data_IF_272910775218
#
_entry.id   IF_272910775218
#
_cell.length_a   1.000
_cell.length_b   1.000
_cell.length_c   1.000
_cell.angle_alpha   90.00
_cell.angle_beta   90.00
_cell.angle_gamma   90.00
#
_symmetry.space_group_name_H-M   'P 1'
#
loop_
_entity.id
_entity.type
_entity.pdbx_description
1 polymer ?
#
# COMPACT_ATOMS: atom_id res chain seq x y z
N UNK A 1 -7.36 16.64 -13.97
CA UNK A 1 -7.72 15.63 -13.08
C UNK A 1 -7.27 14.46 -13.36
N UNK A 2 -6.59 13.76 -11.83
CA UNK A 2 -6.04 12.61 -11.40
C UNK A 2 -7.11 11.54 -11.61
N UNK A 3 -7.07 10.47 -12.28
CA UNK A 3 -7.56 9.12 -12.45
C UNK A 3 -6.45 8.46 -11.75
N UNK A 4 -7.47 8.04 -10.78
CA UNK A 4 -6.39 6.88 -10.21
C UNK A 4 -7.31 5.44 -10.56
N UNK A 5 -7.04 4.47 -11.32
CA UNK A 5 -7.39 3.21 -11.65
C UNK A 5 -6.33 2.71 -10.52
N UNK A 6 -7.22 1.27 -9.48
CA UNK A 6 -6.57 0.39 -9.09
C UNK A 6 -7.13 -0.60 -9.50
N UNK A 7 -6.62 -2.07 -9.04
CA UNK A 7 -7.25 -3.35 -9.35
C UNK A 7 -7.88 -3.66 -7.94
N UNK A 8 -7.79 -3.61 -6.86
CA UNK A 8 -8.54 -3.53 -5.41
C UNK A 8 -9.47 -3.13 -5.19
N UNK A 9 -10.60 -3.66 -4.76
CA UNK A 9 -11.55 -3.19 -3.53
C UNK A 9 -11.50 -2.89 -2.36
N UNK A 10 -11.23 -3.32 -1.97
CA UNK A 10 -10.71 -3.45 -0.15
C UNK A 10 -9.67 -3.13 0.20
N UNK A 11 -8.52 -3.30 1.01
CA UNK A 11 -7.65 -3.13 2.13
C UNK A 11 -6.61 -1.44 1.05
N UNK A 12 -5.92 -1.96 0.05
CA UNK A 12 -5.47 -1.32 -1.08
C UNK A 12 -6.45 0.03 -1.71
N UNK A 13 -7.74 -0.08 -1.56
CA UNK A 13 -8.34 0.81 -2.24
C UNK A 13 -8.66 1.65 -0.94
N UNK A 14 -9.12 1.18 0.38
CA UNK A 14 -9.24 2.00 1.35
C UNK A 14 -8.04 3.12 1.42
N UNK A 15 -6.83 2.29 1.32
CA UNK A 15 -5.37 3.31 1.49
C UNK A 15 -5.35 4.42 0.57
N UNK A 16 -5.36 3.75 -0.50
CA UNK A 16 -5.33 4.66 -1.61
C UNK A 16 -6.29 6.17 -1.25
N UNK A 17 -7.49 5.58 -1.20
CA UNK A 17 -8.60 6.66 -0.71
C UNK A 17 -7.98 7.45 0.28
N UNK A 18 -7.61 6.99 1.55
CA UNK A 18 -7.41 7.95 2.15
C UNK A 18 -6.26 8.78 2.22
N UNK A 19 -5.28 7.84 0.79
CA UNK A 19 -3.44 9.10 0.78
C UNK A 19 -4.26 9.90 -0.34
N UNK A 20 -4.88 9.87 -1.60
CA UNK A 20 -5.65 10.70 -1.95
C UNK A 20 -6.73 12.01 -1.13
N UNK A 21 -7.29 11.65 -0.94
CA UNK A 21 -8.54 12.81 -0.09
C UNK A 21 -7.74 13.24 1.14
N UNK A 22 -6.65 12.99 1.43
CA UNK A 22 -5.33 13.81 2.63
C UNK A 22 -4.55 14.77 1.66
N UNK A 23 -4.43 13.97 0.29
CA UNK A 23 -3.15 15.07 -0.54
C UNK A 23 -3.81 16.23 -1.43
N UNK A 24 -5.37 15.73 -1.47
CA UNK A 24 -6.05 16.14 -3.20
C UNK A 24 -7.51 16.16 -2.87
N UNK A 25 -7.38 18.22 -3.18
CA UNK A 25 -9.09 18.22 -3.31
C UNK A 25 -9.75 17.48 -3.94
N UNK A 26 -11.38 17.36 -4.02
CA UNK A 26 -12.23 16.19 -3.99
C UNK A 26 -12.61 16.23 -5.80
N UNK A 27 -12.35 17.04 -5.96
CA UNK A 27 -12.28 18.28 -7.83
C UNK A 27 -11.22 17.60 -8.44
N UNK A 28 -9.91 17.34 -7.86
CA UNK A 28 -8.60 17.17 -8.64
C UNK A 28 -8.67 15.51 -9.10
N UNK A 29 -9.27 14.81 -8.03
CA UNK A 29 -8.59 13.15 -8.71
C UNK A 29 -10.08 12.54 -8.18
N UNK A 30 -10.27 10.97 -9.38
CA UNK A 30 -11.29 10.34 -9.34
C UNK A 30 -11.03 9.03 -8.85
N UNK A 31 -11.43 7.80 -8.07
CA UNK A 31 -10.50 6.61 -7.75
C UNK A 31 -11.81 5.60 -8.86
N UNK A 32 -10.87 4.73 -9.69
CA UNK A 32 -11.50 3.92 -10.94
C UNK A 32 -11.53 2.77 -10.58
N UNK A 33 -12.13 2.04 -9.69
CA UNK A 33 -11.99 -0.06 -9.24
C UNK A 33 -12.11 -0.62 -10.68
N UNK A 34 -11.30 -1.29 -10.77
CA UNK A 34 -11.16 -2.34 -12.08
C UNK A 34 -11.81 -3.68 -11.62
N UNK A 35 -11.73 -4.22 -10.24
CA UNK A 35 -12.16 -5.20 -9.88
C UNK A 35 -11.04 -6.42 -10.11
N UNK A 36 -9.67 -6.09 -9.71
CA UNK A 36 -8.70 -7.06 -10.01
C UNK A 36 -8.07 -7.04 -11.87
N UNK A 37 -6.94 -7.76 -11.33
CA UNK A 37 -6.18 -7.32 -12.56
C UNK A 37 -6.32 -7.72 -13.93
N UNK A 38 -7.34 -8.67 -14.59
CA UNK A 38 -7.79 -8.97 -15.67
C UNK A 38 -8.62 -7.70 -16.56
N UNK A 39 -8.73 -6.73 -15.86
CA UNK A 39 -9.86 -5.15 -15.92
C UNK A 39 -9.29 -4.79 -16.15
N UNK A 40 -7.83 -4.63 -15.92
CA UNK A 40 -7.17 -3.13 -15.71
C UNK A 40 -7.44 -2.58 -17.03
N UNK A 41 -7.00 -3.16 -18.07
CA UNK A 41 -6.65 -2.44 -19.74
C UNK A 41 -8.03 -1.64 -20.18
N UNK A 42 -9.07 -2.95 -20.18
CA UNK A 42 -10.49 -2.36 -20.42
C UNK A 42 -10.67 -0.76 -20.02
N UNK A 43 -10.17 -1.18 -17.95
CA UNK A 43 -10.66 0.00 -17.16
C UNK A 43 -9.54 1.15 -17.68
N UNK A 44 -8.90 1.05 -18.14
CA UNK A 44 -7.50 1.88 -18.53
C UNK A 44 -8.26 2.51 -19.86
N UNK A 45 -8.74 1.80 -20.51
CA UNK A 45 -9.32 2.31 -22.07
C UNK A 45 -10.66 3.21 -21.86
N UNK A 46 -11.53 2.40 -21.03
CA UNK A 46 -12.66 3.49 -20.67
C UNK A 46 -12.21 5.04 -20.18
N UNK A 47 -10.85 4.84 -19.39
CA UNK A 47 -10.82 6.04 -18.66
C UNK A 47 -10.09 6.91 -19.76
N UNK A 48 -9.34 6.48 -20.47
CA UNK A 48 -8.25 7.21 -21.28
C UNK A 48 -9.28 8.37 -22.34
N UNK A 49 -10.34 7.32 -22.96
CA UNK A 49 -11.19 8.18 -23.32
C UNK A 49 -12.25 8.64 -22.68
N UNK A 50 -12.33 9.03 -21.41
CA UNK A 50 -13.18 10.39 -20.46
C UNK A 50 -11.71 11.52 -20.63
N UNK A 51 -10.42 11.21 -20.68
CA UNK A 51 -9.69 12.22 -20.40
C UNK A 51 -10.09 13.51 -21.48
N UNK A 52 -10.16 14.85 -21.08
CA UNK A 52 -10.92 15.69 -22.38
C UNK A 52 -9.35 16.63 -22.23
N UNK A 53 -8.97 16.73 -21.41
CA UNK A 53 -7.75 17.90 -21.24
C UNK A 53 -6.16 16.96 -21.04
N UNK A 54 -5.07 17.61 -21.45
CA UNK A 54 -3.81 17.67 -21.92
C UNK A 54 -3.24 17.49 -20.45
N UNK A 55 -3.62 18.02 -19.49
CA UNK A 55 -3.13 18.26 -18.15
C UNK A 55 -3.70 17.15 -17.38
N UNK A 56 -4.64 16.10 -18.02
CA UNK A 56 -5.41 15.28 -17.17
C UNK A 56 -4.19 14.03 -16.72
N UNK A 57 -4.13 13.14 -15.75
CA UNK A 57 -2.99 12.50 -15.35
C UNK A 57 -3.78 10.85 -15.23
N UNK A 58 -3.22 9.89 -16.21
CA UNK A 58 -3.50 8.58 -15.15
C UNK A 58 -3.03 8.20 -14.17
N UNK A 59 -2.87 7.97 -13.10
CA UNK A 59 -2.28 6.82 -12.18
C UNK A 59 -2.87 5.37 -12.12
N UNK A 60 -2.00 4.34 -12.37
CA UNK A 60 -2.25 3.00 -12.51
C UNK A 60 -1.76 2.57 -11.25
N UNK A 61 -2.69 2.03 -10.22
CA UNK A 61 -2.24 1.16 -9.24
C UNK A 61 -2.87 -0.18 -9.20
N UNK A 62 -1.71 -0.97 -9.23
CA UNK A 62 -2.11 -2.58 -8.83
C UNK A 62 -0.83 -3.67 -8.66
N UNK A 63 -1.17 -4.70 -8.58
CA UNK A 63 -0.36 -5.73 -7.94
C UNK A 63 0.43 -6.25 -9.29
N UNK A 64 1.95 -5.44 -9.13
CA UNK A 64 3.08 -5.98 -9.98
C UNK A 64 3.66 -6.85 -10.02
N UNK A 65 2.63 -8.03 -10.40
CA UNK A 65 3.40 -9.79 -9.89
C UNK A 65 3.93 -10.19 -11.22
N UNK A 66 4.62 -11.15 -11.22
CA UNK A 66 5.39 -12.29 -12.11
C UNK A 66 4.38 -12.38 -13.26
N UNK A 67 4.92 -12.90 -13.93
CA UNK A 67 3.87 -13.15 -15.88
C UNK A 67 3.27 -14.17 -15.25
N UNK A 68 1.86 -14.27 -15.68
CA UNK A 68 0.79 -15.22 -15.37
C UNK A 68 0.41 -15.27 -17.21
N UNK A 69 -0.12 -16.52 -17.22
CA UNK A 69 -0.62 -16.82 -18.69
C UNK A 69 -2.39 -15.81 -19.06
N UNK A 70 -2.79 -15.26 -17.86
CA UNK A 70 -3.66 -13.96 -17.94
C UNK A 70 -3.16 -12.58 -17.63
N UNK A 71 -2.07 -12.50 -17.06
CA UNK A 71 -1.57 -11.20 -16.90
C UNK A 71 -0.21 -10.73 -17.21
N UNK A 72 0.49 -10.20 -17.68
CA UNK A 72 1.89 -9.44 -18.14
C UNK A 72 1.42 -8.19 -17.83
N UNK A 73 2.03 -7.59 -16.33
CA UNK A 73 2.62 -6.56 -16.48
C UNK A 73 2.88 -5.65 -17.21
N UNK A 74 4.88 -6.43 -17.68
CA UNK A 74 5.31 -5.27 -18.43
C UNK A 74 4.29 -4.71 -19.67
N UNK A 75 3.90 -5.61 -20.47
CA UNK A 75 3.18 -5.39 -21.90
C UNK A 75 1.71 -4.50 -21.47
N UNK A 76 0.93 -4.85 -20.05
CA UNK A 76 0.18 -3.65 -19.72
C UNK A 76 0.54 -2.00 -19.29
N UNK A 77 1.85 -1.96 -18.56
CA UNK A 77 2.53 -0.51 -18.71
C UNK A 77 2.93 -0.04 -20.02
N UNK A 78 3.74 -0.81 -20.90
CA UNK A 78 4.18 -0.25 -22.23
C UNK A 78 2.81 0.49 -23.17
N UNK A 79 2.12 -0.66 -23.07
CA UNK A 79 0.32 -0.49 -23.62
C UNK A 79 -0.16 1.18 -23.42
N UNK A 80 -0.06 1.05 -21.99
CA UNK A 80 -0.92 2.25 -21.14
C UNK A 80 0.04 3.36 -21.25
N UNK A 81 1.43 3.50 -21.25
CA UNK A 81 1.88 4.18 -21.75
C UNK A 81 2.21 5.02 -23.30
N UNK A 82 2.48 3.96 -23.72
CA UNK A 82 2.40 4.60 -25.44
C UNK A 82 0.81 5.14 -25.57
N UNK A 83 -0.37 4.61 -25.19
CA UNK A 83 -1.69 5.04 -25.09
C UNK A 83 -2.08 6.29 -24.82
N UNK A 84 -1.29 6.41 -23.24
CA UNK A 84 -1.14 8.22 -23.06
C UNK A 84 -0.50 9.04 -23.81
N UNK A 85 0.71 8.61 -24.07
CA UNK A 85 1.70 9.53 -24.96
C UNK A 85 0.59 9.78 -26.36
N UNK A 86 0.23 9.06 -26.78
CA UNK A 86 -0.66 9.27 -28.18
C UNK A 86 -1.61 10.51 -27.78
N UNK A 87 -2.33 10.72 -26.66
CA UNK A 87 -3.13 11.49 -26.33
C UNK A 87 -2.78 12.29 -25.70
N UNK A 88 -1.37 12.45 -25.30
CA UNK A 88 -0.94 13.32 -24.60
C UNK A 88 -1.38 13.77 -22.76
N UNK A 89 -1.85 12.47 -22.93
CA UNK A 89 -2.15 12.40 -21.05
C UNK A 89 -1.00 11.65 -20.31
N UNK A 90 -0.60 12.16 -19.02
CA UNK A 90 0.50 11.92 -18.30
C UNK A 90 0.03 10.46 -17.63
N UNK A 91 1.03 9.74 -17.40
CA UNK A 91 0.88 7.99 -17.29
C UNK A 91 1.80 8.20 -15.97
N UNK A 92 1.41 7.31 -15.40
CA UNK A 92 2.16 6.81 -13.32
C UNK A 92 1.51 5.82 -13.33
N UNK A 93 2.05 4.91 -12.42
CA UNK A 93 2.26 3.64 -12.36
C UNK A 93 2.66 3.14 -10.92
N UNK A 94 2.10 1.71 -10.12
CA UNK A 94 3.21 1.63 -8.84
C UNK A 94 3.55 0.65 -9.55
N UNK A 95 5.08 0.61 -8.86
CA UNK A 95 6.11 -0.46 -9.33
C UNK A 95 6.69 -1.41 -8.45
N UNK A 96 6.03 -0.90 -7.38
CA UNK A 96 6.03 -2.09 -6.21
C UNK A 96 5.28 -3.57 -6.61
N UNK A 97 5.36 -4.95 -6.26
CA UNK A 97 4.87 -5.63 -6.65
C UNK A 97 4.10 -6.25 -5.91
N UNK A 98 3.53 -5.88 -4.79
CA UNK A 98 1.83 -5.78 -4.26
C UNK A 98 1.65 -4.50 -2.99
N UNK A 99 0.12 -4.26 -2.93
CA UNK A 99 -0.16 -3.19 -1.14
C UNK A 99 0.82 -3.25 -0.64
N UNK A 100 1.30 -4.91 0.01
CA UNK A 100 1.37 -5.01 1.16
C UNK A 100 3.36 -4.91 1.52
N UNK A 101 4.00 -4.92 0.37
CA UNK A 101 4.67 -4.04 0.09
C UNK A 101 5.33 -2.91 1.10
N UNK A 102 4.49 -2.19 0.78
CA UNK A 102 4.52 -0.81 1.99
C UNK A 102 4.70 -0.86 2.94
N UNK A 103 4.03 -2.07 3.13
CA UNK A 103 4.16 -1.65 4.55
C UNK A 103 5.06 -3.04 5.48
N UNK A 104 5.35 -3.79 4.79
CA UNK A 104 6.75 -4.59 5.07
C UNK A 104 7.97 -4.30 4.58
N UNK A 105 8.24 -3.14 3.94
CA UNK A 105 9.47 -1.99 3.76
C UNK A 105 8.91 -0.89 4.67
N UNK A 106 8.12 -0.73 5.32
CA UNK A 106 8.25 0.64 6.17
C UNK A 106 9.17 -0.46 7.50
N UNK A 107 9.66 1.39 7.73
CA UNK A 107 10.96 1.02 8.98
C UNK A 107 10.35 0.79 9.94
N UNK A 108 9.58 1.82 10.31
CA UNK A 108 9.12 1.50 11.90
C UNK A 108 8.22 -0.20 12.00
N UNK A 109 7.89 -0.87 11.07
CA UNK A 109 7.21 -1.99 11.22
C UNK A 109 8.33 -3.07 12.03
N UNK A 110 9.52 -3.05 11.53
CA UNK A 110 10.79 -3.52 12.34
C UNK A 110 10.52 -3.08 14.08
N UNK A 111 10.88 -2.14 14.30
CA UNK A 111 10.45 -1.49 15.28
C UNK A 111 9.31 -2.06 16.39
N UNK A 112 8.47 -1.84 15.69
CA UNK A 112 6.85 -2.54 16.05
C UNK A 112 7.00 -4.21 16.57
N UNK A 113 7.40 -5.06 15.73
CA UNK A 113 8.00 -6.25 15.80
C UNK A 113 9.59 -6.63 16.38
N UNK A 114 9.49 -5.96 17.06
CA UNK A 114 11.27 -5.66 18.02
C UNK A 114 10.28 -7.34 18.97
N UNK A 115 9.55 -7.33 19.61
CA UNK A 115 9.06 -7.86 20.84
C UNK A 115 8.28 -9.30 20.28
N UNK A 116 8.15 -9.45 19.01
CA UNK A 116 7.63 -10.38 18.19
C UNK A 116 8.27 -11.85 18.36
N UNK A 117 7.87 -13.14 17.65
CA UNK A 117 9.00 -14.38 17.81
C UNK A 117 9.57 -14.30 17.12
N UNK A 118 11.58 -14.46 17.20
CA UNK A 118 12.17 -14.58 16.50
C UNK A 118 11.99 -14.26 14.82
N UNK A 119 11.65 -15.75 14.53
CA UNK A 119 11.07 -16.06 13.41
C UNK A 119 10.28 -14.62 12.54
N UNK A 120 9.30 -14.43 13.19
CA UNK A 120 8.52 -13.51 12.61
C UNK A 120 9.56 -12.03 12.40
N UNK A 121 10.29 -11.91 13.32
CA UNK A 121 11.33 -10.66 13.10
C UNK A 121 12.52 -10.87 12.03
N UNK A 122 13.09 -11.78 11.97
CA UNK A 122 14.28 -12.30 11.31
C UNK A 122 13.41 -12.57 9.42
N UNK A 123 12.24 -12.45 9.32
CA UNK A 123 11.26 -12.77 8.49
C UNK A 123 11.00 -11.44 7.75
N UNK A 124 10.57 -10.46 8.65
CA UNK A 124 10.78 -8.82 8.32
C UNK A 124 11.27 -8.37 8.21
N UNK A 125 12.83 -8.94 8.64
CA UNK A 125 14.34 -7.99 8.70
C UNK A 125 14.81 -8.60 7.24
N UNK A 126 14.88 -9.25 7.13
CA UNK A 126 14.93 -10.41 5.81
C UNK A 126 14.51 -9.59 4.50
N UNK A 127 12.50 -9.47 4.73
CA UNK A 127 12.14 -9.35 3.29
C UNK A 127 12.07 -7.24 3.33
N UNK A 128 12.31 -6.72 4.32
CA UNK A 128 12.36 -5.07 4.37
C UNK A 128 13.47 -4.64 3.53
N UNK A 129 15.09 -5.97 3.71
CA UNK A 129 16.08 -5.10 3.39
C UNK A 129 16.29 -5.84 2.00
N UNK A 130 15.29 -6.83 1.71
CA UNK A 130 15.07 -7.61 -0.26
C UNK A 130 14.52 -5.88 -0.83
N UNK A 131 13.53 -5.71 0.22
CA UNK A 131 12.50 -4.94 -0.59
C UNK A 131 13.11 -3.37 -1.03
N UNK A 132 14.18 -3.04 -0.04
CA UNK A 132 14.87 -1.74 -0.30
C UNK A 132 16.41 -2.10 -0.84
N UNK A 133 16.47 -2.96 -1.05
CA UNK A 133 17.62 -3.08 -2.36
C UNK A 133 17.01 -3.46 -3.19
N UNK A 134 15.81 -4.07 -3.61
CA UNK A 134 15.74 -4.27 -4.74
C UNK A 134 16.16 -5.55 -5.15
N UNK A 135 15.85 -6.56 -4.28
CA UNK A 135 16.52 -7.87 -4.60
C UNK A 135 14.97 -8.85 -4.38
N UNK A 136 15.10 -9.79 -5.05
CA UNK A 136 14.07 -11.27 -4.86
C UNK A 136 14.08 -11.92 -3.26
N UNK A 137 12.95 -12.01 -2.76
CA UNK A 137 13.11 -12.35 -1.10
C UNK A 137 11.96 -13.59 -1.63
N UNK A 138 11.62 -14.06 -2.24
CA UNK A 138 10.83 -15.28 -2.45
C UNK A 138 11.12 -16.48 -2.85
N UNK A 139 11.82 -17.47 -2.03
CA UNK A 139 12.28 -18.34 -2.20
C UNK A 139 11.94 -19.57 -1.16
N UNK A 140 11.12 -20.53 -1.60
CA UNK A 140 10.40 -21.43 -0.52
C UNK A 140 11.71 -22.43 0.29
N UNK A 141 12.97 -22.20 -0.59
CA UNK A 141 14.50 -23.01 -0.08
C UNK A 141 15.19 -22.32 1.19
N UNK A 142 14.91 -20.91 1.09
CA UNK A 142 15.56 -20.14 1.55
C UNK A 142 15.78 -20.42 3.38
N UNK A 143 16.34 -20.54 4.02
CA UNK A 143 16.01 -20.73 5.41
C UNK A 143 15.30 -20.22 6.06
N UNK A 144 15.24 -18.64 5.96
CA UNK A 144 14.73 -17.63 6.57
C UNK A 144 13.20 -17.66 6.19
N UNK A 145 12.95 -18.29 4.68
CA UNK A 145 11.36 -18.52 4.22
C UNK A 145 11.05 -19.83 4.65
N UNK A 146 11.47 -20.64 4.50
CA UNK A 146 10.98 -22.03 4.94
C UNK A 146 10.55 -22.12 6.29
N UNK A 147 11.42 -21.81 7.33
CA UNK A 147 11.25 -21.44 8.61
C UNK A 147 9.84 -20.64 8.88
N UNK A 148 9.69 -20.04 8.13
CA UNK A 148 8.45 -19.05 8.53
C UNK A 148 7.38 -19.95 7.84
N UNK A 149 7.33 -20.33 6.78
CA UNK A 149 6.50 -21.33 5.74
C UNK A 149 5.77 -22.47 6.84
N UNK A 150 7.28 -23.24 7.40
CA UNK A 150 6.78 -24.02 8.43
C UNK A 150 6.09 -23.75 9.25
N UNK A 151 6.07 -22.93 10.23
CA UNK A 151 5.48 -22.44 11.43
C UNK A 151 4.25 -21.51 11.80
N UNK A 152 3.88 -20.77 9.92
CA UNK A 152 2.75 -19.71 9.76
C UNK A 152 2.41 -20.28 8.79
N UNK A 153 2.70 -20.66 7.42
CA UNK A 153 2.41 -20.24 5.80
C UNK A 153 2.66 -21.48 4.94
N UNK A 154 1.87 -22.75 6.05
CA UNK A 154 2.24 -23.47 4.80
C UNK A 154 1.38 -23.69 3.23
N UNK A 155 0.52 -22.67 3.05
CA UNK A 155 -0.04 -22.46 2.15
C UNK A 155 0.13 -21.09 1.13
N UNK A 156 1.37 -20.51 1.73
CA UNK A 156 2.11 -19.19 0.33
C UNK A 156 2.42 -20.22 -0.76
N UNK A 157 2.14 -19.92 -1.65
CA UNK A 157 2.31 -20.15 -3.26
C UNK A 157 3.31 -19.51 -3.89
N UNK A 158 2.98 -18.33 -3.84
CA UNK A 158 3.74 -17.47 -4.36
C UNK A 158 3.99 -15.95 -3.62
N UNK A 159 5.13 -15.04 -4.18
CA UNK A 159 5.67 -13.67 -3.38
C UNK A 159 4.27 -12.93 -2.56
N UNK A 160 3.22 -13.05 -3.48
CA UNK A 160 2.21 -11.83 -3.26
C UNK A 160 1.46 -12.94 -1.89
N UNK A 161 1.51 -13.92 -1.62
CA UNK A 161 0.62 -14.88 -0.80
C UNK A 161 1.34 -14.82 0.54
N UNK A 162 2.67 -14.70 0.52
CA UNK A 162 3.72 -14.70 1.57
C UNK A 162 3.91 -13.55 1.99
N UNK A 163 3.77 -12.51 1.17
CA UNK A 163 3.67 -11.13 1.22
C UNK A 163 2.45 -10.72 2.04
N UNK A 164 1.12 -11.14 1.86
CA UNK A 164 0.09 -11.07 2.57
C UNK A 164 0.16 -11.94 4.23
N UNK A 165 0.57 -13.12 3.99
CA UNK A 165 0.46 -14.10 5.40
C UNK A 165 1.52 -12.94 6.20
N UNK A 166 3.00 -12.78 5.80
CA UNK A 166 3.57 -12.57 6.49
C UNK A 166 3.22 -10.93 7.47
N UNK A 167 2.70 -10.00 6.56
CA UNK A 167 2.21 -8.93 7.23
C UNK A 167 1.16 -9.09 8.01
N UNK A 168 0.04 -9.93 7.54
CA UNK A 168 -1.08 -10.69 8.67
C UNK A 168 -0.51 -11.20 9.89
N UNK A 169 0.34 -12.09 10.06
CA UNK A 169 1.19 -12.65 10.85
C UNK A 169 2.04 -11.87 12.07
N UNK A 170 2.94 -11.03 11.09
CA UNK A 170 3.88 -9.94 12.27
C UNK A 170 2.86 -8.69 13.24
N UNK A 171 1.70 -8.39 12.18
CA UNK A 171 0.89 -7.20 12.42
C UNK A 171 0.16 -7.87 13.20
N UNK A 172 -0.48 -9.59 13.87
CA UNK A 172 -1.31 -10.02 14.52
C UNK A 172 -0.09 -9.83 16.29
N UNK A 173 0.98 -10.44 15.74
CA UNK A 173 2.38 -10.60 16.43
C UNK A 173 2.37 -9.22 17.43
N UNK A 174 2.46 -7.98 17.07
CA UNK A 174 2.32 -6.65 17.90
C UNK A 174 1.44 -6.68 18.47
N UNK A 175 1.55 -6.65 20.15
CA UNK A 175 0.87 -7.04 20.98
C UNK A 175 -0.61 -6.62 21.17
N UNK A 176 -1.69 -6.85 21.23
CA UNK A 176 -3.27 -6.89 22.03
C UNK A 176 -3.84 -6.22 20.22
N UNK A 177 -3.56 -6.42 19.37
CA UNK A 177 -4.47 -6.58 17.90
C UNK A 177 -5.38 -5.60 17.67
N UNK A 178 -4.82 -4.31 17.20
CA UNK A 178 -5.67 -3.45 16.59
C UNK A 178 -4.98 -3.20 15.25
N UNK A 179 -3.87 -3.95 14.98
CA UNK A 179 -2.64 -3.64 14.37
C UNK A 179 -3.00 -4.31 12.92
N UNK A 180 -3.77 -5.67 12.97
CA UNK A 180 -3.71 -6.74 11.58
C UNK A 180 -4.14 -5.89 10.64
N UNK A 181 -3.60 -5.64 9.08
CA UNK A 181 -3.93 -5.59 8.05
C UNK A 181 -4.24 -6.72 7.83
N UNK A 182 -5.93 -6.80 7.16
CA UNK A 182 -6.48 -7.82 6.95
C UNK A 182 -7.21 -7.66 5.17
N UNK A 183 -6.47 -8.25 4.09
CA UNK A 183 -7.09 -8.11 2.77
C UNK A 183 -8.52 -7.94 2.92
N UNK A 184 -9.45 -8.33 3.46
CA UNK A 184 -11.20 -8.33 3.54
C UNK A 184 -11.42 -6.63 3.76
N UNK A 185 -10.66 -5.99 4.63
CA UNK A 185 -11.13 -5.11 5.62
C UNK A 185 -10.09 -3.76 6.45
N UNK A 186 -9.77 -2.80 5.67
CA UNK A 186 -8.77 -1.80 5.99
C UNK A 186 -8.91 -1.63 7.54
N UNK A 187 -10.06 -1.65 8.22
CA UNK A 187 -10.61 -1.38 9.59
C UNK A 187 -9.84 -1.66 10.91
N UNK A 188 -8.61 -2.35 10.73
CA UNK A 188 -7.67 -2.91 11.55
C UNK A 188 -6.12 -2.61 11.53
N UNK A 189 -5.58 -1.72 10.97
CA UNK A 189 -4.91 -0.79 10.31
C UNK A 189 -4.93 0.86 10.57
N UNK A 190 -5.74 1.32 11.31
CA UNK A 190 -6.38 2.39 11.59
C UNK A 190 -5.35 3.19 12.04
N UNK A 191 -4.51 2.57 13.31
CA UNK A 191 -3.58 3.63 14.22
C UNK A 191 -2.45 3.80 13.18
N UNK A 192 -2.10 3.30 11.74
CA UNK A 192 -1.14 3.88 11.28
C UNK A 192 -1.48 5.07 10.07
N UNK A 193 -2.51 5.38 9.76
CA UNK A 193 -3.44 6.55 9.52
C UNK A 193 -4.46 7.42 9.80
N UNK A 194 -4.81 7.00 11.28
CA UNK A 194 -5.50 8.11 11.68
C UNK A 194 -5.13 8.18 13.26
N UNK A 195 -6.00 9.69 14.09
CA UNK A 195 -4.84 9.72 15.07
C UNK A 195 -5.87 8.52 16.36
N UNK A 196 -5.32 8.72 17.26
CA UNK A 196 -5.53 7.82 18.42
C UNK A 196 -6.99 8.42 18.91
N UNK A 197 -6.87 9.52 18.94
CA UNK A 197 -7.99 10.28 19.52
C UNK A 197 -9.34 9.90 18.40
N UNK A 198 -9.02 10.21 17.40
CA UNK A 198 -9.64 9.94 15.89
C UNK A 198 -10.55 8.27 16.16
N UNK A 199 -9.96 7.64 16.60
CA UNK A 199 -9.88 5.77 16.44
C UNK A 199 -10.96 5.51 17.24
N UNK A 200 -10.32 6.56 18.98
CA UNK A 200 -10.99 6.05 20.28
C UNK A 200 -12.80 6.57 20.36
N UNK A 201 -13.22 7.61 19.31
CA UNK A 201 -13.76 8.06 19.09
C UNK A 201 -14.89 7.36 18.55
N UNK A 202 -14.60 6.58 17.67
CA UNK A 202 -15.34 5.45 16.97
C UNK A 202 -15.63 4.28 17.78
N UNK A 203 -15.12 4.13 19.03
CA UNK A 203 -15.06 3.34 19.94
C UNK A 203 -16.24 3.44 21.07
N UNK A 204 -16.82 1.99 21.97
CA UNK A 204 -17.82 2.35 22.37
C UNK A 204 -16.46 2.10 24.33
N UNK A 205 -17.12 3.09 25.07
CA UNK A 205 -16.64 3.48 26.38
C UNK A 205 -15.67 2.74 27.33
N UNK A 206 -16.19 1.36 26.80
CA UNK A 206 -15.45 0.03 27.82
C UNK A 206 -14.21 -0.10 27.06
N UNK A 207 -14.16 0.57 25.71
CA UNK A 207 -12.42 -0.40 25.29
C UNK A 207 -11.68 0.96 24.96
N UNK A 208 -12.00 2.11 25.28
CA UNK A 208 -11.33 3.44 24.94
C UNK A 208 -10.08 3.48 25.68
N UNK A 209 -10.21 3.17 26.91
CA UNK A 209 -8.70 3.93 27.84
C UNK A 209 -7.53 2.64 27.75
N UNK A 210 -7.53 1.18 26.40
CA UNK A 210 -6.33 0.51 26.75
C UNK A 210 -5.79 0.78 25.25
N UNK A 211 -6.59 0.82 24.12
CA UNK A 211 -6.16 0.79 22.48
C UNK A 211 -4.95 1.33 22.41
N UNK A 212 -5.07 2.55 22.52
CA UNK A 212 -4.06 3.79 21.98
C UNK A 212 -2.37 3.38 23.09
N UNK A 213 -3.05 3.49 24.27
CA UNK A 213 -1.44 4.28 25.55
C UNK A 213 -1.22 2.47 25.35
N UNK A 214 -1.61 1.88 25.24
CA UNK A 214 -1.18 0.04 26.08
C UNK A 214 -0.74 -0.70 24.33
N UNK A 215 -1.65 -0.42 23.44
CA UNK A 215 -1.84 -1.80 22.35
C UNK A 215 -1.11 -1.25 21.07
N UNK A 216 -1.16 0.45 20.79
CA UNK A 216 -0.57 1.39 19.57
C UNK A 216 0.43 1.78 20.00
N UNK A 217 1.63 0.70 19.39
CA UNK A 217 2.96 0.81 19.45
C UNK A 217 4.00 1.97 18.37
N UNK A 218 3.07 2.14 17.09
CA UNK A 218 3.36 3.11 16.32
C UNK A 218 3.65 4.62 16.87
N UNK A 219 5.15 5.07 16.98
CA UNK A 219 5.78 6.54 17.33
C UNK A 219 4.83 7.37 17.05
N UNK A 220 4.30 7.33 15.73
CA UNK A 220 3.59 9.08 15.67
C UNK A 220 1.48 8.44 15.88
N UNK A 221 1.48 7.22 16.81
CA UNK A 221 -0.16 7.48 17.07
C UNK A 221 -0.98 8.51 17.35
N UNK A 222 -0.77 9.32 17.59
CA UNK A 222 -1.18 10.39 17.89
C UNK A 222 -1.26 11.73 16.96
N UNK A 223 -0.39 11.49 15.78
CA UNK A 223 0.00 12.87 15.16
C UNK A 223 -1.43 12.50 13.90
N UNK A 224 -1.67 13.80 13.60
CA UNK A 224 -2.79 13.43 12.25
C UNK A 224 -2.94 12.65 11.13
N UNK A 225 -3.22 12.11 10.68
CA UNK A 225 -3.36 11.40 9.23
C UNK A 225 -2.28 12.18 7.96
N UNK A 226 -1.96 13.08 7.78
CA UNK A 226 -1.52 13.97 6.66
C UNK A 226 0.24 13.46 7.15
N UNK A 227 0.44 14.28 8.64
CA UNK A 227 1.69 13.68 9.37
C UNK A 227 2.32 12.23 8.60
N UNK A 228 1.42 11.20 9.16
CA UNK A 228 1.42 9.81 9.27
C UNK A 228 1.63 9.06 8.24
N UNK A 229 0.65 9.69 7.24
CA UNK A 229 0.97 9.53 5.75
C UNK A 229 2.13 9.86 4.95
N UNK A 230 2.78 11.19 5.34
CA UNK A 230 4.03 11.60 5.31
C UNK A 230 4.77 10.83 5.48
N UNK A 231 5.13 10.13 6.62
CA UNK A 231 6.17 8.92 7.51
C UNK A 231 5.88 7.51 7.00
N UNK A 232 5.43 7.35 6.37
CA UNK A 232 4.97 5.95 5.70
C UNK A 232 5.49 6.38 4.23
N UNK A 233 5.48 7.31 3.50
CA UNK A 233 5.97 8.20 2.22
C UNK A 233 7.19 8.25 2.43
N UNK A 234 7.97 8.56 3.86
CA UNK A 234 9.50 9.05 4.15
C UNK A 234 9.66 7.84 4.36
N UNK A 235 9.73 6.90 4.77
CA UNK A 235 10.40 5.54 5.42
C UNK A 235 10.23 4.30 4.82
N UNK A 236 8.90 4.16 3.58
CA UNK A 236 8.40 2.93 2.85
C UNK A 236 9.46 2.93 1.53
N UNK A 237 8.88 1.78 0.97
CA UNK A 237 9.24 1.46 -0.41
C UNK A 237 8.71 2.87 -1.11
N UNK A 238 7.33 3.54 -0.93
CA UNK A 238 7.00 5.28 -1.57
C UNK A 238 8.22 5.78 -1.61
N UNK A 239 8.78 5.90 -0.81
CA UNK A 239 10.46 7.11 -0.64
C UNK A 239 10.57 7.78 -2.22
N UNK A 240 10.69 6.95 -3.03
CA UNK A 240 11.35 7.05 -4.55
C UNK A 240 10.28 6.93 -5.51
N UNK A 241 8.69 6.72 -4.75
CA UNK A 241 8.02 6.55 -5.91
C UNK A 241 7.47 7.64 -6.83
N UNK A 242 7.03 7.77 -8.12
CA UNK A 242 6.42 7.90 -8.95
C UNK A 242 5.12 9.27 -8.09
N UNK A 243 4.59 8.40 -7.40
CA UNK A 243 3.40 8.74 -6.85
C UNK A 243 2.98 9.92 -5.90
N UNK A 244 4.44 9.65 -4.69
CA UNK A 244 4.85 10.67 -4.32
C UNK A 244 5.10 11.85 -5.14
N UNK A 245 5.48 12.42 -5.91
CA UNK A 245 5.93 13.34 -7.16
C UNK A 245 4.46 13.71 -7.85
N UNK A 246 3.93 12.75 -8.06
CA UNK A 246 2.34 13.09 -8.25
C UNK A 246 1.63 14.13 -7.27
N UNK A 247 1.82 13.74 -6.08
CA UNK A 247 0.92 13.98 -5.25
C UNK A 247 1.50 15.36 -4.56
N UNK A 248 2.74 15.85 -4.32
CA UNK A 248 3.16 16.74 -3.98
C UNK A 248 3.71 17.92 -5.12
N UNK A 249 3.72 17.56 -6.14
CA UNK A 249 3.32 18.26 -7.30
C UNK A 249 2.00 19.45 -7.60
N UNK A 250 1.20 18.83 -6.56
CA UNK A 250 -0.15 19.54 -6.88
C UNK A 250 -0.01 20.81 -5.76
N UNK A 251 0.44 19.88 -4.34
CA UNK A 251 0.42 20.96 -3.43
C UNK A 251 1.04 22.15 -3.77
N UNK A 252 2.70 22.14 -4.65
CA UNK A 252 3.45 23.14 -4.81
C UNK A 252 2.29 24.28 -5.73
N UNK A 253 1.65 23.62 -6.54
CA UNK A 253 0.85 24.55 -7.79
C UNK A 253 -0.38 25.57 -7.30
N UNK A 254 -0.77 24.83 -5.93
CA UNK A 254 -1.87 26.02 -5.33
C UNK A 254 -1.08 26.58 -4.10
N UNK A 255 0.17 26.63 -3.41
CA UNK A 255 0.60 27.71 -3.12
C UNK A 255 1.03 28.84 -3.69
N UNK A 256 1.06 28.73 -5.00
CA UNK A 256 1.62 29.83 -5.86
C UNK A 256 0.58 30.44 -6.86
N UNK A 257 -1.02 30.54 -5.98
CA UNK A 257 -1.96 31.69 -6.66
C UNK A 257 -2.19 32.77 -5.26
#
# INVERSE_FOLDING_TARGET
MIYIITEDSKSGYDFWKIVFETFLDSDDFEIIVAAGNRFLQKCFNDTLDRCCDLQDSILLIFDNIDDTSNFNPGNLIEYCKESCEEKGVRFYFSDFYCFESIFLSYKEMLNMTSDCKPVIKDTIEYVNEAINQGFGYWDSTDDIVDNFLDQYGSEAKNREHFEAELLSIATRGIGFGQFHIEKSTFNKGKCWLYRCADIQSTMNSYVRDKDCDTRCRYTNKNMDTLAKLNDIFDNSILKESQIKGLIRRKESHDKNI
#
